data_IF_043579691249
#
_entry.id   IF_043579691249
#
_cell.length_a   1.000
_cell.length_b   1.000
_cell.length_c   1.000
_cell.angle_alpha   90.00
_cell.angle_beta   90.00
_cell.angle_gamma   90.00
#
_symmetry.space_group_name_H-M   'P 1'
#
loop_
_entity.id
_entity.type
_entity.pdbx_description
1 polymer ?
#
# COMPACT_ATOMS: atom_id res chain seq x y z
N UNK A 1 15.72 -26.33 -13.79
CA UNK A 1 15.79 -25.76 -14.86
C UNK A 1 17.30 -25.63 -15.48
N UNK A 2 17.57 -25.34 -16.84
CA UNK A 2 18.69 -24.73 -16.94
C UNK A 2 19.16 -23.49 -16.63
N UNK A 3 20.27 -23.88 -16.30
CA UNK A 3 20.91 -22.30 -15.49
C UNK A 3 21.00 -21.49 -16.13
N UNK A 4 21.61 -21.43 -17.82
CA UNK A 4 21.69 -20.42 -18.59
C UNK A 4 19.73 -19.60 -18.36
N UNK A 5 19.49 -20.34 -18.66
CA UNK A 5 17.60 -19.86 -19.03
C UNK A 5 17.24 -19.23 -17.89
N UNK A 6 17.63 -19.71 -16.59
CA UNK A 6 17.40 -19.19 -14.91
C UNK A 6 17.97 -18.01 -15.08
N UNK A 7 19.41 -17.92 -15.56
CA UNK A 7 19.92 -16.84 -14.99
C UNK A 7 19.41 -15.47 -16.59
N UNK A 8 18.83 -15.63 -17.71
CA UNK A 8 18.40 -15.02 -18.22
C UNK A 8 16.80 -14.24 -17.88
N UNK A 9 16.00 -15.17 -16.96
CA UNK A 9 14.94 -14.90 -17.07
C UNK A 9 15.18 -14.03 -15.54
N UNK A 10 16.05 -14.46 -15.21
CA UNK A 10 16.23 -13.31 -13.21
C UNK A 10 16.94 -12.40 -13.39
N UNK A 11 17.68 -11.60 -15.02
CA UNK A 11 17.84 -10.36 -15.24
C UNK A 11 17.51 -10.00 -16.34
N UNK A 12 16.06 -10.30 -16.78
CA UNK A 12 15.18 -9.95 -17.72
C UNK A 12 14.03 -9.13 -16.63
N UNK A 13 13.75 -9.95 -15.99
CA UNK A 13 12.98 -9.71 -14.54
C UNK A 13 13.36 -8.21 -13.65
N UNK A 14 14.74 -8.97 -13.52
CA UNK A 14 15.64 -7.58 -12.70
C UNK A 14 15.63 -6.21 -13.48
N UNK A 15 15.68 -6.31 -14.90
CA UNK A 15 15.44 -4.86 -15.81
C UNK A 15 14.23 -4.85 -15.76
N UNK A 16 13.38 -5.25 -15.53
CA UNK A 16 12.11 -4.77 -15.53
C UNK A 16 11.49 -4.34 -14.14
N UNK A 17 11.89 -4.81 -13.29
CA UNK A 17 11.95 -4.13 -11.58
C UNK A 17 12.50 -2.75 -11.78
N UNK A 18 13.25 -2.41 -12.66
CA UNK A 18 14.47 -1.08 -12.36
C UNK A 18 13.02 -0.43 -13.25
N UNK A 19 13.18 -0.58 -14.53
CA UNK A 19 11.94 0.02 -15.33
C UNK A 19 10.71 0.36 -14.95
N UNK A 20 10.33 -0.36 -14.17
CA UNK A 20 8.92 -0.28 -13.21
C UNK A 20 8.97 0.85 -12.33
N UNK A 21 9.90 0.54 -11.48
CA UNK A 21 10.76 1.46 -10.23
C UNK A 21 10.68 2.96 -11.08
N UNK A 22 11.60 3.40 -12.23
CA UNK A 22 11.59 4.37 -12.52
C UNK A 22 10.56 5.01 -13.09
N UNK A 23 9.28 4.37 -13.75
CA UNK A 23 8.32 4.95 -14.30
C UNK A 23 7.98 4.87 -13.19
N UNK A 24 7.48 4.52 -12.11
CA UNK A 24 6.86 4.88 -10.33
C UNK A 24 7.60 6.17 -10.06
N UNK A 25 9.06 6.41 -10.10
CA UNK A 25 9.67 7.55 -9.15
C UNK A 25 9.39 8.55 -10.08
N UNK A 26 8.93 8.43 -11.59
CA UNK A 26 8.67 9.51 -12.39
C UNK A 26 7.07 10.51 -12.76
N UNK A 27 6.68 9.14 -11.77
CA UNK A 27 5.17 9.71 -11.86
C UNK A 27 4.24 8.93 -12.35
N UNK A 28 4.29 7.89 -13.16
CA UNK A 28 3.45 7.12 -13.48
C UNK A 28 2.81 6.34 -12.39
N UNK A 29 1.92 5.98 -12.09
CA UNK A 29 1.01 5.14 -11.20
C UNK A 29 1.09 3.58 -11.37
N UNK A 30 1.14 2.96 -10.74
CA UNK A 30 1.57 1.34 -10.74
C UNK A 30 0.09 0.95 -10.75
N UNK A 31 -0.56 -0.30 -11.73
CA UNK A 31 -1.23 -0.82 -11.99
C UNK A 31 -1.82 -1.92 -10.97
N UNK A 32 -3.05 -1.93 -10.63
CA UNK A 32 -3.04 -3.01 -9.48
C UNK A 32 -3.62 -4.78 -10.72
N UNK A 33 -3.92 -4.28 -11.72
CA UNK A 33 -4.25 -5.43 -13.08
C UNK A 33 -4.10 -4.69 -14.43
N UNK A 34 -3.99 -5.81 -15.29
CA UNK A 34 -3.58 -5.26 -16.35
C UNK A 34 -5.08 -4.59 -17.46
N UNK A 35 -5.89 -5.04 -17.00
CA UNK A 35 -7.00 -4.21 -17.59
C UNK A 35 -6.62 -2.43 -16.66
N UNK A 36 -6.56 -2.06 -15.39
CA UNK A 36 -6.11 -0.73 -15.34
C UNK A 36 -5.38 -0.46 -15.45
N UNK A 37 -4.71 -0.88 -16.17
CA UNK A 37 -3.35 -0.72 -17.00
C UNK A 37 -3.93 0.16 -18.30
N UNK A 38 -5.02 -0.69 -18.88
CA UNK A 38 -5.47 -0.21 -19.99
C UNK A 38 -5.96 0.96 -20.32
N UNK A 39 -6.71 1.00 -18.73
CA UNK A 39 -7.52 2.32 -18.87
C UNK A 39 -6.94 3.32 -18.27
N UNK A 40 -5.61 3.28 -17.79
CA UNK A 40 -4.52 4.52 -17.06
C UNK A 40 -4.66 5.85 -18.38
N UNK A 41 -5.11 6.84 -18.39
CA UNK A 41 -4.96 7.98 -19.19
C UNK A 41 -3.33 8.31 -18.88
N UNK A 42 -2.42 7.62 -19.29
CA UNK A 42 -0.98 8.04 -19.50
C UNK A 42 -0.95 7.75 -20.88
N UNK A 43 0.18 9.00 -21.35
CA UNK A 43 0.31 9.26 -23.09
C UNK A 43 0.99 7.93 -23.14
N UNK A 44 0.61 7.32 -24.34
CA UNK A 44 1.30 6.37 -25.31
C UNK A 44 3.13 6.32 -25.55
N UNK A 45 3.64 7.64 -25.17
CA UNK A 45 4.83 7.36 -25.33
C UNK A 45 5.74 8.90 -24.40
N UNK A 46 6.53 8.88 -24.00
CA UNK A 46 6.65 9.60 -23.03
C UNK A 46 8.60 9.82 -22.22
N UNK A 47 8.54 10.65 -21.47
CA UNK A 47 10.29 10.88 -21.01
C UNK A 47 9.99 10.34 -19.54
N UNK A 48 11.06 9.67 -18.90
CA UNK A 48 10.60 9.83 -17.44
C UNK A 48 11.85 10.47 -16.82
N UNK A 49 12.23 10.20 -15.52
CA UNK A 49 13.48 10.82 -14.68
C UNK A 49 14.71 10.39 -16.02
N UNK A 50 15.53 11.29 -15.78
CA UNK A 50 16.93 11.29 -16.11
C UNK A 50 16.93 11.26 -18.14
N UNK A 51 15.79 11.50 -17.98
CA UNK A 51 15.50 11.76 -20.25
C UNK A 51 15.32 10.48 -20.66
N UNK A 52 15.20 9.08 -19.89
CA UNK A 52 14.99 8.31 -20.40
C UNK A 52 13.26 8.04 -20.47
N UNK A 53 13.55 7.06 -22.10
CA UNK A 53 11.94 6.66 -23.03
C UNK A 53 11.48 5.66 -22.55
N UNK A 54 10.03 6.13 -22.41
CA UNK A 54 9.03 4.86 -22.63
C UNK A 54 8.07 4.48 -23.29
N UNK A 55 7.72 3.38 -24.21
CA UNK A 55 6.61 3.33 -24.98
C UNK A 55 5.38 2.92 -24.65
N UNK A 56 4.16 2.94 -24.12
CA UNK A 56 3.15 2.08 -23.75
C UNK A 56 2.27 1.95 -24.62
N UNK A 57 2.19 0.36 -24.78
CA UNK A 57 1.26 -0.69 -25.57
C UNK A 57 0.76 -1.85 -24.87
N UNK A 58 -0.22 -2.42 -25.64
CA UNK A 58 -1.22 -3.12 -24.85
C UNK A 58 -1.43 -2.94 -23.43
N UNK A 59 -1.01 -4.10 -22.90
CA UNK A 59 -1.04 -4.66 -21.28
C UNK A 59 0.49 -4.40 -20.93
N UNK A 60 1.16 -3.62 -21.32
CA UNK A 60 2.77 -3.35 -20.71
C UNK A 60 3.38 -2.27 -21.27
N UNK A 61 4.50 -1.71 -21.46
CA UNK A 61 5.56 -0.75 -21.77
C UNK A 61 6.66 -1.41 -21.86
N UNK A 62 7.29 -0.85 -22.75
CA UNK A 62 9.08 -0.62 -23.18
C UNK A 62 9.55 0.44 -22.73
N UNK A 63 10.52 0.28 -22.15
CA UNK A 63 11.56 1.69 -21.20
C UNK A 63 12.97 1.44 -21.63
N UNK A 64 13.67 2.68 -22.77
CA UNK A 64 14.93 2.07 -22.89
C UNK A 64 15.66 3.04 -21.55
N UNK A 65 15.87 1.75 -20.80
CA UNK A 65 16.68 2.13 -19.64
C UNK A 65 18.23 2.18 -20.29
N UNK A 66 19.80 3.01 -19.06
CA UNK A 66 20.82 3.06 -19.69
C UNK A 66 21.69 1.72 -19.82
N UNK A 67 20.82 0.94 -19.37
CA UNK A 67 21.85 -0.70 -19.25
C UNK A 67 20.96 -1.64 -20.74
N UNK A 68 20.00 -1.08 -21.33
CA UNK A 68 19.42 -1.29 -22.43
C UNK A 68 18.35 -1.68 -22.67
N UNK A 69 17.55 -1.96 -23.43
CA UNK A 69 15.93 -1.65 -23.57
C UNK A 69 15.28 -2.72 -22.78
N UNK A 70 14.49 -2.84 -22.35
CA UNK A 70 13.10 -3.77 -22.07
C UNK A 70 11.93 -3.83 -22.18
N UNK A 71 11.11 -4.97 -22.65
CA UNK A 71 9.89 -4.83 -22.91
C UNK A 71 8.97 -5.71 -21.99
N UNK A 72 8.03 -5.39 -21.52
CA UNK A 72 7.06 -5.96 -20.79
C UNK A 72 5.92 -5.87 -20.45
N UNK A 73 4.77 -6.63 -20.13
CA UNK A 73 3.30 -6.76 -19.61
C UNK A 73 3.30 -7.22 -18.36
N UNK A 74 2.26 -6.08 -17.96
CA UNK A 74 1.30 -6.43 -16.48
C UNK A 74 0.47 -7.29 -17.03
N UNK A 75 0.56 -8.46 -15.67
CA UNK A 75 -0.16 -9.70 -15.52
C UNK A 75 -1.74 -9.00 -15.28
N UNK A 76 -2.03 -10.28 -14.82
CA UNK A 76 -3.67 -10.19 -14.80
C UNK A 76 -4.21 -9.27 -13.75
N UNK A 77 -3.07 -9.62 -12.24
CA UNK A 77 -2.99 -8.61 -11.35
C UNK A 77 -2.01 -8.07 -10.99
N UNK A 78 -1.59 -7.08 -12.08
CA UNK A 78 -0.56 -6.21 -12.13
C UNK A 78 1.17 -7.09 -11.46
N UNK A 79 0.95 -7.98 -12.46
CA UNK A 79 2.32 -8.71 -11.74
C UNK A 79 3.62 -8.41 -12.87
N UNK A 80 4.64 -7.97 -12.08
CA UNK A 80 5.49 -7.46 -13.21
C UNK A 80 6.81 -8.63 -13.79
N UNK A 81 6.40 -10.03 -13.30
CA UNK A 81 7.43 -10.91 -13.45
C UNK A 81 7.12 -11.85 -14.36
N UNK A 82 6.08 -11.67 -14.98
CA UNK A 82 5.37 -12.28 -16.27
C UNK A 82 6.48 -12.63 -17.42
N UNK A 83 6.77 -13.48 -18.45
CA UNK A 83 7.46 -13.43 -19.51
C UNK A 83 6.81 -14.31 -20.64
N UNK A 84 7.41 -14.37 -21.86
CA UNK A 84 7.25 -15.26 -22.66
C UNK A 84 8.64 -15.24 -23.27
N UNK A 85 9.01 -16.25 -24.42
CA UNK A 85 9.63 -16.55 -25.57
C UNK A 85 10.03 -15.48 -26.38
N UNK A 86 9.31 -14.89 -26.76
CA UNK A 86 9.19 -13.51 -27.76
C UNK A 86 10.37 -12.58 -26.90
N UNK A 87 9.78 -11.92 -25.52
CA UNK A 87 10.45 -11.07 -25.13
C UNK A 87 11.61 -11.34 -24.73
N UNK A 88 12.02 -12.99 -24.09
CA UNK A 88 12.89 -13.16 -23.68
C UNK A 88 14.24 -13.03 -24.69
N UNK A 89 13.85 -13.39 -26.48
CA UNK A 89 14.42 -13.41 -27.34
C UNK A 89 14.71 -11.79 -27.80
N UNK A 90 13.59 -11.45 -27.35
CA UNK A 90 14.01 -9.83 -27.95
C UNK A 90 15.10 -8.90 -26.84
N UNK A 91 14.92 -9.08 -25.24
CA UNK A 91 15.43 -8.77 -24.50
C UNK A 91 17.00 -8.97 -24.31
N UNK A 92 17.28 -10.65 -25.27
CA UNK A 92 18.47 -11.16 -25.46
C UNK A 92 19.47 -10.75 -26.79
N UNK A 93 18.93 -10.27 -27.98
CA UNK A 93 18.98 -10.22 -29.45
C UNK A 93 20.91 -9.91 -29.64
N UNK A 94 21.97 -9.02 -29.25
CA UNK A 94 22.88 -9.45 -29.42
C UNK A 94 23.59 -9.62 -28.39
N UNK A 95 23.22 -10.02 -27.17
CA UNK A 95 23.87 -10.58 -26.14
C UNK A 95 23.50 -12.04 -25.80
N UNK A 96 23.43 -12.90 -26.99
CA UNK A 96 22.66 -14.08 -26.30
C UNK A 96 24.14 -14.69 -26.04
N UNK A 97 25.30 -14.56 -26.54
CA UNK A 97 26.57 -15.35 -25.82
C UNK A 97 26.94 -14.40 -23.91
N UNK A 98 26.23 -13.28 -23.85
CA UNK A 98 26.47 -13.37 -22.31
C UNK A 98 25.63 -14.28 -21.31
N UNK A 99 24.22 -15.03 -21.94
CA UNK A 99 23.85 -15.76 -21.25
C UNK A 99 24.11 -17.75 -21.61
N UNK A 100 25.03 -18.16 -22.19
CA UNK A 100 25.30 -18.95 -22.57
C UNK A 100 24.69 -19.30 -23.78
N UNK A 101 24.00 -18.64 -24.54
CA UNK A 101 23.11 -19.18 -25.66
C UNK A 101 23.94 -18.95 -27.06
N UNK A 102 24.09 -20.08 -28.01
CA UNK A 102 24.63 -19.59 -29.61
C UNK A 102 23.49 -19.52 -30.31
N UNK A 103 22.79 -19.06 -29.84
CA UNK A 103 21.17 -19.31 -31.12
C UNK A 103 20.20 -18.90 -30.04
N UNK A 104 18.84 -18.80 -30.83
CA UNK A 104 18.29 -18.25 -30.49
C UNK A 104 16.93 -19.12 -30.16
N UNK A 105 17.09 -20.87 -30.78
CA UNK A 105 17.03 -22.34 -31.15
C UNK A 105 17.41 -22.81 -29.98
N UNK A 106 18.50 -22.54 -29.31
CA UNK A 106 18.79 -22.95 -27.91
C UNK A 106 18.17 -22.44 -26.43
N UNK A 107 18.05 -20.73 -26.77
CA UNK A 107 16.62 -20.70 -25.49
C UNK A 107 15.69 -21.51 -25.96
N UNK A 108 14.69 -21.03 -27.17
CA UNK A 108 13.21 -21.68 -27.23
C UNK A 108 13.73 -23.67 -26.97
N UNK A 109 14.29 -24.24 -26.87
CA UNK A 109 14.21 -25.54 -26.43
C UNK A 109 14.75 -26.07 -24.89
N UNK A 110 15.38 -25.01 -24.69
CA UNK A 110 15.53 -24.88 -22.94
C UNK A 110 14.30 -24.50 -22.16
N UNK A 111 13.49 -23.27 -22.95
CA UNK A 111 11.95 -22.74 -22.96
C UNK A 111 11.12 -24.04 -22.27
N UNK A 112 11.21 -24.62 -23.91
CA UNK A 112 10.04 -25.84 -23.87
C UNK A 112 10.48 -26.66 -23.03
N UNK A 113 11.81 -27.37 -22.87
CA UNK A 113 12.22 -27.99 -21.38
C UNK A 113 11.80 -27.39 -19.79
N UNK A 114 11.87 -26.45 -19.85
CA UNK A 114 11.10 -25.68 -18.20
C UNK A 114 9.68 -26.03 -18.34
N UNK A 115 8.87 -25.57 -19.41
CA UNK A 115 7.41 -25.93 -19.50
C UNK A 115 7.07 -27.11 -19.27
N UNK A 116 7.91 -28.18 -19.68
CA UNK A 116 7.56 -29.77 -20.00
C UNK A 116 8.00 -30.21 -18.10
N UNK A 117 9.02 -29.95 -17.25
CA UNK A 117 9.39 -30.14 -16.59
C UNK A 117 8.71 -29.68 -15.67
N UNK A 118 7.67 -28.77 -15.74
CA UNK A 118 6.32 -28.01 -14.43
C UNK A 118 7.41 -26.61 -14.07
N UNK A 119 8.42 -26.28 -14.22
CA UNK A 119 9.27 -25.73 -13.83
C UNK A 119 8.63 -23.81 -14.40
N UNK A 120 8.34 -24.10 -15.35
CA UNK A 120 7.24 -22.69 -15.48
C UNK A 120 6.08 -22.95 -15.96
N UNK A 121 5.42 -22.08 -15.30
CA UNK A 121 4.09 -22.59 -15.20
C UNK A 121 2.95 -21.28 -16.60
N UNK A 122 2.09 -21.50 -16.97
CA UNK A 122 1.08 -20.96 -17.81
C UNK A 122 0.36 -19.97 -16.62
N UNK A 123 0.02 -18.57 -17.26
CA UNK A 123 -1.55 -17.81 -16.56
C UNK A 123 -2.06 -17.62 -17.88
N UNK A 124 -2.97 -17.42 -17.25
CA UNK A 124 -4.60 -17.12 -18.33
C UNK A 124 -4.34 -15.73 -19.45
N UNK A 125 -2.99 -14.85 -19.30
CA UNK A 125 -3.16 -13.68 -20.19
C UNK A 125 -2.33 -14.33 -20.73
N UNK A 126 -1.43 -15.12 -20.90
CA UNK A 126 -0.10 -16.00 -21.95
C UNK A 126 0.98 -15.62 -21.74
N UNK A 127 1.65 -15.28 -20.02
CA UNK A 127 2.36 -14.37 -19.82
C UNK A 127 2.68 -16.52 -18.81
N UNK A 128 4.67 -16.47 -19.22
CA UNK A 128 4.84 -17.80 -17.95
C UNK A 128 5.34 -17.04 -16.81
N UNK A 129 5.46 -17.81 -15.58
CA UNK A 129 6.20 -17.92 -14.37
C UNK A 129 7.04 -18.84 -13.71
N UNK A 130 8.01 -18.33 -13.03
CA UNK A 130 8.37 -19.43 -12.19
C UNK A 130 7.25 -20.16 -11.40
N UNK A 131 7.10 -21.75 -11.57
CA UNK A 131 6.36 -22.58 -10.67
C UNK A 131 6.77 -22.11 -9.25
N UNK A 132 5.77 -22.17 -8.38
CA UNK A 132 5.70 -21.91 -6.97
C UNK A 132 6.41 -20.70 -6.35
N UNK A 133 6.37 -20.03 -7.05
CA UNK A 133 6.97 -18.55 -7.16
C UNK A 133 6.11 -17.58 -6.28
N UNK A 134 6.43 -16.72 -5.41
CA UNK A 134 5.24 -15.65 -5.16
C UNK A 134 5.30 -14.59 -6.17
N UNK A 135 4.27 -14.05 -6.45
CA UNK A 135 4.37 -13.12 -7.52
C UNK A 135 4.77 -11.88 -7.29
N UNK A 136 5.34 -11.37 -8.22
CA UNK A 136 5.68 -9.61 -7.80
C UNK A 136 4.96 -9.01 -8.29
N UNK A 137 4.15 -7.67 -7.70
CA UNK A 137 3.27 -7.29 -8.37
C UNK A 137 3.37 -5.57 -8.62
N UNK A 138 3.31 -5.19 -9.52
CA UNK A 138 3.66 -3.51 -9.49
C UNK A 138 3.57 -2.51 -8.73
N UNK A 139 2.82 -2.74 -7.94
CA UNK A 139 2.09 -1.90 -6.83
C UNK A 139 2.76 -2.25 -5.13
N UNK A 140 3.83 -3.23 -5.49
CA UNK A 140 4.40 -3.74 -4.04
C UNK A 140 5.75 -2.80 -4.81
N UNK A 141 6.13 -2.74 -5.94
CA UNK A 141 7.52 -1.87 -6.38
C UNK A 141 8.23 -0.86 -5.24
N UNK A 142 9.56 -1.74 -4.86
CA UNK A 142 10.28 -0.77 -4.17
C UNK A 142 10.84 0.23 -5.05
N UNK A 143 10.48 1.65 -4.96
CA UNK A 143 10.90 2.75 -5.20
C UNK A 143 11.89 3.46 -4.76
N UNK A 144 12.55 3.27 -3.46
CA UNK A 144 13.44 3.46 -2.61
C UNK A 144 14.66 3.58 -3.37
N UNK A 145 15.48 5.07 -3.10
CA UNK A 145 16.45 5.15 -3.24
C UNK A 145 17.70 4.44 -2.45
N UNK A 146 19.07 3.77 -2.66
CA UNK A 146 20.12 3.63 -1.52
C UNK A 146 19.82 4.49 -0.68
N UNK A 147 20.11 4.30 0.64
CA UNK A 147 20.15 4.92 1.73
C UNK A 147 18.43 5.81 2.13
N UNK A 148 17.47 5.65 1.28
CA UNK A 148 16.90 6.39 2.03
C UNK A 148 15.74 5.44 3.25
N UNK A 149 15.26 6.01 3.81
CA UNK A 149 14.91 5.24 5.60
C UNK A 149 13.32 5.05 5.15
N UNK A 150 12.75 5.73 4.65
CA UNK A 150 11.43 6.12 4.42
C UNK A 150 10.69 5.08 3.42
N UNK A 151 9.64 3.94 3.98
CA UNK A 151 9.35 3.02 3.05
C UNK A 151 8.59 3.28 1.90
N UNK A 152 8.38 2.50 0.78
CA UNK A 152 7.33 3.04 -0.10
C UNK A 152 6.19 2.95 0.51
N UNK A 153 4.83 3.49 -0.01
CA UNK A 153 3.84 4.21 0.41
C UNK A 153 3.32 2.75 1.17
N UNK A 154 3.38 2.14 0.13
CA UNK A 154 2.21 0.46 0.42
C UNK A 154 2.82 -0.37 1.39
N UNK A 155 4.31 -0.22 1.41
CA UNK A 155 5.20 -1.09 2.65
C UNK A 155 5.10 0.15 3.86
N UNK A 156 4.91 0.81 3.82
CA UNK A 156 4.72 1.72 5.49
C UNK A 156 3.78 1.10 6.13
N UNK A 157 3.93 0.53 7.21
CA UNK A 157 3.09 0.34 8.05
C UNK A 157 2.59 1.21 8.73
N UNK A 158 2.30 2.29 9.09
CA UNK A 158 1.88 3.74 9.90
C UNK A 158 1.07 3.95 8.59
N UNK A 159 1.58 4.47 7.59
CA UNK A 159 0.09 4.13 6.35
C UNK A 159 -0.74 3.33 5.74
N UNK A 160 0.05 1.67 6.09
CA UNK A 160 -1.07 0.77 6.55
C UNK A 160 -2.12 1.16 7.30
N UNK A 161 -1.64 1.69 8.70
CA UNK A 161 -2.32 1.74 9.97
C UNK A 161 -3.23 2.90 9.90
N UNK A 162 -3.11 3.94 8.74
CA UNK A 162 -3.51 5.22 9.09
C UNK A 162 -4.84 4.85 8.31
N UNK A 163 -4.22 3.90 6.57
CA UNK A 163 -5.64 3.76 5.99
C UNK A 163 -6.59 2.75 5.88
N UNK A 164 -6.06 1.69 6.41
CA UNK A 164 -7.04 0.70 6.83
C UNK A 164 -7.79 0.25 7.96
N UNK A 165 -7.49 0.96 9.27
CA UNK A 165 -7.87 1.02 10.51
C UNK A 165 -8.57 2.28 10.94
N UNK A 166 -7.54 3.69 10.90
CA UNK A 166 -8.00 4.52 11.14
C UNK A 166 -8.81 5.29 10.27
N UNK A 167 -8.35 4.91 9.06
CA UNK A 167 -9.69 6.16 8.35
C UNK A 167 -11.31 5.33 8.06
N UNK A 168 -11.19 3.80 8.05
CA UNK A 168 -12.12 3.80 9.08
C UNK A 168 -13.05 4.04 10.13
N UNK A 169 -12.12 4.16 11.46
CA UNK A 169 -12.74 4.36 12.00
C UNK A 169 -13.31 5.83 12.54
N UNK A 170 -12.37 6.63 11.72
CA UNK A 170 -13.08 8.09 11.28
C UNK A 170 -14.40 8.11 10.71
N UNK A 171 -14.28 7.30 9.29
CA UNK A 171 -15.57 7.26 8.41
C UNK A 171 -16.24 7.06 9.60
N UNK A 172 -16.77 5.99 10.41
CA UNK A 172 -17.51 5.33 11.61
C UNK A 172 -17.76 7.13 12.52
N UNK A 173 -17.09 7.31 12.73
CA UNK A 173 -17.10 8.66 13.52
C UNK A 173 -18.20 9.46 12.99
N UNK A 174 -17.62 10.14 11.70
CA UNK A 174 -18.28 10.89 11.20
C UNK A 174 -19.82 10.40 11.00
N UNK A 175 -20.22 9.40 10.31
CA UNK A 175 -21.65 9.38 10.03
C UNK A 175 -22.11 8.59 11.41
N UNK A 176 -21.72 8.32 12.66
CA UNK A 176 -22.21 8.45 13.84
C UNK A 176 -23.02 9.82 13.98
N UNK A 177 -21.87 10.82 14.14
CA UNK A 177 -22.12 12.32 14.54
C UNK A 177 -23.37 12.83 13.55
N UNK A 178 -22.92 12.55 12.15
CA UNK A 178 -24.32 12.86 11.45
C UNK A 178 -25.58 12.48 12.06
N UNK A 179 -26.25 11.44 12.02
CA UNK A 179 -26.87 10.69 12.78
C UNK A 179 -27.13 11.58 14.04
N UNK A 180 -26.38 11.50 14.77
CA UNK A 180 -26.79 11.97 16.46
C UNK A 180 -27.42 13.55 16.23
N UNK A 181 -26.40 14.34 15.19
CA UNK A 181 -27.24 15.85 14.83
C UNK A 181 -28.58 15.93 14.21
N UNK A 182 -28.55 14.78 13.06
CA UNK A 182 -30.18 14.66 13.00
C UNK A 182 -31.04 14.12 13.77
N UNK A 183 -31.05 13.32 15.12
CA UNK A 183 -31.93 13.19 15.88
C UNK A 183 -31.90 14.48 17.02
N UNK A 184 -30.57 15.25 17.32
CA UNK A 184 -30.80 16.24 17.77
C UNK A 184 -31.84 17.83 17.17
N UNK A 185 -32.11 17.40 15.61
CA UNK A 185 -32.60 18.03 15.08
C UNK A 185 -34.33 17.76 15.14
N UNK A 186 -34.36 16.71 14.74
CA UNK A 186 -35.75 16.17 14.01
C UNK A 186 -36.68 15.64 15.73
N UNK A 187 -35.87 15.32 16.72
CA UNK A 187 -36.63 14.50 18.07
C UNK A 187 -36.41 13.30 18.01
N UNK A 188 -36.74 12.60 16.77
CA UNK A 188 -36.89 11.04 16.29
C UNK A 188 -36.28 10.91 15.33
N UNK A 189 -35.40 9.44 15.46
CA UNK A 189 -34.80 9.35 14.13
C UNK A 189 -35.71 7.71 13.88
N UNK A 190 -35.29 7.43 12.79
CA UNK A 190 -36.39 6.65 11.47
C UNK A 190 -35.58 5.14 12.48
N UNK A 191 -36.55 3.81 12.64
CA UNK A 191 -35.88 2.66 13.51
C UNK A 191 -34.73 2.37 12.44
N UNK A 192 -34.38 2.55 10.88
CA UNK A 192 -33.31 2.22 10.06
C UNK A 192 -32.00 3.13 10.52
N UNK A 193 -31.78 4.57 10.76
CA UNK A 193 -30.97 4.95 11.52
C UNK A 193 -30.72 4.99 12.55
N UNK A 194 -31.86 4.37 13.73
CA UNK A 194 -31.03 4.21 15.19
C UNK A 194 -30.65 3.32 14.96
N UNK A 195 -30.61 2.12 14.23
CA UNK A 195 -29.55 0.72 13.65
C UNK A 195 -28.49 1.26 13.13
N UNK A 196 -28.24 1.66 11.97
CA UNK A 196 -27.18 2.14 11.07
C UNK A 196 -26.28 3.37 12.58
N UNK A 197 -26.64 3.97 13.35
CA UNK A 197 -26.24 4.91 14.66
C UNK A 197 -25.11 3.90 15.55
N UNK A 198 -26.11 2.85 15.91
CA UNK A 198 -25.74 1.22 16.60
C UNK A 198 -23.98 1.09 16.07
N UNK A 199 -24.28 0.89 14.57
CA UNK A 199 -23.50 -0.01 14.15
C UNK A 199 -22.11 1.13 13.93
N UNK A 200 -22.65 2.46 13.18
CA UNK A 200 -21.35 3.15 13.08
C UNK A 200 -20.64 3.77 14.23
N UNK A 201 -21.39 3.29 15.48
CA UNK A 201 -20.96 3.90 16.82
C UNK A 201 -19.85 2.84 17.74
N UNK A 202 -20.28 1.11 17.27
CA UNK A 202 -20.10 0.12 17.73
C UNK A 202 -18.70 -0.04 16.71
N UNK A 203 -18.77 0.01 15.71
CA UNK A 203 -17.47 0.07 14.38
C UNK A 203 -16.56 0.86 14.87
N UNK A 204 -16.93 2.40 15.26
CA UNK A 204 -15.87 3.63 15.59
C UNK A 204 -15.11 3.07 16.66
N UNK A 205 -15.69 2.98 18.00
CA UNK A 205 -14.92 2.35 18.97
C UNK A 205 -14.08 0.94 18.80
N UNK A 206 -14.52 0.26 17.74
CA UNK A 206 -14.34 -1.02 17.70
C UNK A 206 -12.78 -0.81 16.81
N UNK A 207 -13.04 0.06 15.51
CA UNK A 207 -11.42 -0.11 14.47
C UNK A 207 -10.84 1.25 15.60
N UNK A 208 -11.13 1.99 16.68
CA UNK A 208 -10.43 3.04 17.06
C UNK A 208 -9.48 1.78 18.06
N UNK A 209 -9.70 1.40 18.65
CA UNK A 209 -9.32 -0.06 19.12
C UNK A 209 -8.26 -0.93 18.76
N UNK A 210 -8.20 -1.33 17.47
CA UNK A 210 -7.45 -2.07 16.63
C UNK A 210 -6.49 -0.66 16.10
N UNK A 211 -6.97 0.57 15.97
CA UNK A 211 -5.77 1.66 15.11
C UNK A 211 -4.55 1.30 16.24
N UNK A 212 -5.39 2.10 18.14
CA UNK A 212 -4.04 1.89 19.06
C UNK A 212 -3.64 0.52 19.37
N UNK A 213 -4.17 -0.66 19.00
CA UNK A 213 -3.48 -1.75 18.57
C UNK A 213 -2.01 -1.78 17.89
N UNK A 214 -2.36 -1.49 16.84
CA UNK A 214 -1.47 -1.29 16.01
C UNK A 214 -0.68 -0.43 15.63
N UNK A 215 -1.07 0.59 16.66
CA UNK A 215 0.06 1.52 16.94
C UNK A 215 1.33 1.30 17.90
N UNK A 216 0.48 0.63 19.01
CA UNK A 216 1.73 -0.16 19.92
C UNK A 216 2.63 -1.12 19.32
N UNK A 217 2.00 -2.11 18.91
CA UNK A 217 2.85 -3.36 18.06
C UNK A 217 3.47 -2.48 16.75
N UNK A 218 3.75 -1.71 16.46
CA UNK A 218 4.36 -0.68 15.50
C UNK A 218 5.92 -0.48 16.55
N UNK A 219 5.79 -0.18 17.55
CA UNK A 219 6.96 0.66 18.58
C UNK A 219 7.34 2.02 17.87
N UNK A 220 6.45 2.78 17.53
CA UNK A 220 6.71 4.38 17.07
C UNK A 220 7.50 5.15 17.17
N UNK A 221 7.99 4.55 18.51
CA UNK A 221 9.21 5.42 19.41
C UNK A 221 10.23 5.17 18.85
N UNK A 222 10.28 3.72 18.68
CA UNK A 222 11.92 3.47 17.95
C UNK A 222 11.79 3.47 16.07
N UNK A 223 10.65 3.60 15.61
CA UNK A 223 10.49 3.46 14.49
C UNK A 223 11.07 4.88 13.80
N UNK A 224 10.26 5.80 14.72
CA UNK A 224 10.65 6.93 14.46
C UNK A 224 11.96 7.81 14.92
N UNK A 225 12.90 7.02 15.66
CA UNK A 225 14.45 7.17 15.99
C UNK A 225 15.25 6.81 14.99
N UNK A 226 15.02 5.38 14.32
CA UNK A 226 16.16 4.55 14.20
C UNK A 226 15.83 4.23 12.74
N UNK A 227 14.69 3.82 12.06
CA UNK A 227 14.06 3.31 11.04
C UNK A 227 13.48 4.91 10.15
N UNK A 228 13.69 5.78 10.33
CA UNK A 228 12.74 6.68 9.24
C UNK A 228 13.79 8.09 9.27
N UNK A 229 13.35 8.81 8.57
CA UNK A 229 14.08 9.86 8.23
C UNK A 229 14.28 10.84 9.21
N UNK A 230 15.57 11.85 9.78
CA UNK A 230 15.99 12.42 10.48
C UNK A 230 14.24 13.39 11.12
N UNK A 231 13.75 13.77 10.05
CA UNK A 231 12.66 14.79 10.32
C UNK A 231 12.09 13.97 11.24
N UNK A 232 11.41 13.16 10.85
CA UNK A 232 9.81 12.15 11.55
C UNK A 232 10.29 11.96 13.05
N UNK A 233 11.52 12.58 13.61
CA UNK A 233 11.96 12.94 15.04
C UNK A 233 11.16 13.81 15.52
N UNK A 234 10.61 14.70 14.75
CA UNK A 234 9.63 15.84 15.32
C UNK A 234 8.25 15.38 15.90
N UNK A 235 7.62 14.35 15.21
CA UNK A 235 6.27 13.69 15.74
C UNK A 235 6.44 12.45 17.17
N UNK A 236 7.90 12.55 17.82
CA UNK A 236 7.99 11.89 18.97
C UNK A 236 7.53 12.85 20.27
N UNK A 237 6.90 13.83 20.53
CA UNK A 237 5.79 14.53 21.16
C UNK A 237 4.62 13.93 21.00
N UNK A 238 4.07 13.94 19.48
CA UNK A 238 2.89 13.65 19.52
C UNK A 238 2.76 12.37 19.84
N UNK A 239 4.15 11.77 19.40
CA UNK A 239 3.88 9.97 19.53
C UNK A 239 3.89 9.21 21.26
N UNK A 240 4.75 10.10 21.90
CA UNK A 240 4.75 9.50 23.18
C UNK A 240 3.64 10.46 23.93
N UNK A 241 2.65 11.53 23.83
CA UNK A 241 1.48 12.04 24.62
C UNK A 241 0.52 10.54 23.79
N UNK A 242 0.12 10.52 22.60
CA UNK A 242 -0.73 9.75 22.31
C UNK A 242 -0.60 8.12 23.10
N UNK A 243 1.25 7.96 22.90
CA UNK A 243 1.40 6.48 23.58
C UNK A 243 0.98 6.40 25.15
N UNK A 244 1.15 7.56 26.00
CA UNK A 244 0.76 7.65 27.39
C UNK A 244 -1.29 7.62 26.77
N UNK A 245 -1.72 8.20 26.50
CA UNK A 245 -3.44 8.25 26.43
C UNK A 245 -3.88 7.12 26.16
N UNK A 246 -3.32 6.32 25.45
CA UNK A 246 -3.01 4.68 24.53
C UNK A 246 -3.27 4.14 26.05
N UNK A 247 -2.42 4.24 27.01
CA UNK A 247 -2.02 3.41 27.43
C UNK A 247 -2.61 3.64 28.80
N UNK A 248 -3.17 4.41 29.45
CA UNK A 248 -4.30 5.05 30.12
C UNK A 248 -5.65 4.47 30.22
N UNK A 249 -5.98 4.24 28.69
CA UNK A 249 -7.29 3.47 28.17
C UNK A 249 -7.93 2.36 27.60
N UNK A 250 -6.37 1.72 27.50
CA UNK A 250 -6.46 0.39 26.51
C UNK A 250 -7.56 -0.23 26.72
N UNK A 251 -7.15 -0.71 28.31
CA UNK A 251 -8.23 -2.00 28.59
C UNK A 251 -9.22 -1.86 28.35
N UNK A 252 -10.50 -1.14 28.96
CA UNK A 252 -11.40 -0.76 28.44
C UNK A 252 -12.00 -0.67 26.82
N UNK A 253 -11.01 -0.12 26.28
CA UNK A 253 -11.40 -0.16 24.63
C UNK A 253 -11.35 -1.32 23.96
N UNK A 254 -9.83 -2.43 24.52
CA UNK A 254 -9.80 -3.16 23.95
C UNK A 254 -10.81 -4.04 24.21
N UNK A 255 -11.62 -4.48 25.54
CA UNK A 255 -12.66 -5.08 26.04
C UNK A 255 -13.92 -4.78 25.72
N UNK A 256 -14.18 -3.99 24.42
CA UNK A 256 -15.26 -3.19 24.14
C UNK A 256 -14.95 -3.49 22.88
N UNK A 257 -14.17 -3.48 21.92
CA UNK A 257 -13.68 -4.08 20.63
C UNK A 257 -13.82 -5.77 20.44
N UNK A 258 -13.57 -6.41 21.77
CA UNK A 258 -13.71 -7.89 21.86
C UNK A 258 -15.59 -8.30 21.76
N UNK A 259 -16.08 -7.62 22.10
CA UNK A 259 -17.55 -7.81 22.21
C UNK A 259 -18.80 -6.89 20.77
N UNK A 260 -17.43 -6.34 20.12
CA UNK A 260 -17.96 -5.95 18.71
C UNK A 260 -17.65 -6.79 17.75
N UNK A 261 -16.19 -7.56 17.74
CA UNK A 261 -15.53 -8.16 16.25
C UNK A 261 -15.37 -9.26 17.02
N UNK A 262 -15.66 -9.89 18.00
CA UNK A 262 -15.56 -11.29 18.24
C UNK A 262 -17.38 -11.79 18.56
N UNK A 263 -18.43 -12.81 18.80
CA UNK A 263 -19.54 -13.29 19.49
C UNK A 263 -19.07 -13.13 21.01
N UNK A 264 -20.19 -12.58 21.40
CA UNK A 264 -20.73 -11.65 22.73
C UNK A 264 -20.44 -13.00 23.37
N UNK A 265 -20.04 -12.79 24.64
CA UNK A 265 -19.99 -13.91 25.94
C UNK A 265 -20.96 -13.18 27.03
N UNK A 266 -20.60 -11.80 27.09
CA UNK A 266 -21.54 -11.09 28.25
C UNK A 266 -21.85 -9.58 27.83
N UNK A 267 -23.26 -9.13 28.28
CA UNK A 267 -23.41 -8.06 27.73
C UNK A 267 -23.52 -6.74 28.79
N UNK A 268 -22.99 -7.54 29.79
CA UNK A 268 -22.50 -6.79 30.91
C UNK A 268 -21.52 -6.08 30.46
N UNK A 269 -20.37 -6.31 29.84
CA UNK A 269 -18.88 -5.44 29.46
C UNK A 269 -19.42 -4.28 28.98
N UNK A 270 -20.34 -4.23 27.91
CA UNK A 270 -20.62 -3.10 26.82
C UNK A 270 -21.50 -2.26 28.17
N UNK A 271 -22.41 -2.48 28.88
CA UNK A 271 -22.74 -1.56 29.81
C UNK A 271 -21.87 -1.25 30.50
N UNK A 272 -21.34 -1.94 31.41
CA UNK A 272 -19.80 -1.40 32.22
C UNK A 272 -18.84 0.22 30.71
N UNK A 273 -18.94 -0.39 30.05
CA UNK A 273 -18.42 0.64 28.94
C UNK A 273 -18.98 2.19 29.20
N UNK A 274 -20.25 1.42 29.20
CA UNK A 274 -21.24 3.43 29.28
C UNK A 274 -21.48 3.28 30.53
N UNK A 275 -20.79 3.10 31.77
CA UNK A 275 -21.13 3.63 32.95
C UNK A 275 -21.09 4.63 33.34
N UNK A 276 -21.95 5.52 33.80
CA UNK A 276 -21.97 6.90 33.87
C UNK A 276 -20.92 7.91 34.17
N UNK A 277 -19.97 7.26 35.38
CA UNK A 277 -19.19 7.38 36.28
C UNK A 277 -17.52 7.01 35.45
N UNK A 278 -17.83 6.64 34.74
CA UNK A 278 -16.59 6.24 33.81
C UNK A 278 -15.82 7.15 32.71
N UNK A 279 -16.70 8.39 31.81
CA UNK A 279 -16.57 9.23 31.28
C UNK A 279 -15.79 8.59 29.77
N UNK A 280 -16.36 7.28 29.47
CA UNK A 280 -15.01 7.01 28.67
C UNK A 280 -15.63 7.43 27.13
N UNK A 281 -16.74 8.57 26.98
CA UNK A 281 -16.64 8.62 25.36
C UNK A 281 -15.68 9.91 25.45
N UNK A 282 -15.57 10.43 26.42
CA UNK A 282 -14.23 12.13 26.12
C UNK A 282 -13.40 11.42 25.96
N UNK A 283 -12.64 10.78 26.97
CA UNK A 283 -11.26 10.48 26.34
C UNK A 283 -11.10 9.31 25.31
N UNK A 284 -12.25 8.76 24.63
CA UNK A 284 -12.23 8.19 23.02
C UNK A 284 -12.63 9.02 22.23
N UNK A 285 -13.08 10.17 22.01
CA UNK A 285 -12.78 11.66 21.28
C UNK A 285 -11.18 11.42 21.16
N UNK A 286 -10.79 12.34 22.29
CA UNK A 286 -9.31 12.95 22.89
C UNK A 286 -8.70 11.94 21.96
N UNK A 287 -8.63 10.79 22.19
CA UNK A 287 -7.69 9.55 22.11
C UNK A 287 -7.85 9.41 19.83
N UNK A 288 -9.19 9.29 19.52
CA UNK A 288 -9.37 9.99 17.88
C UNK A 288 -8.75 10.84 17.80
N UNK A 289 -9.40 11.96 18.11
CA UNK A 289 -8.29 13.08 17.65
C UNK A 289 -6.97 13.36 17.59
N UNK A 290 -6.28 12.57 18.76
CA UNK A 290 -4.62 12.45 18.61
C UNK A 290 -4.39 11.89 18.13
N UNK A 291 -4.85 10.46 17.61
CA UNK A 291 -4.53 9.93 16.35
C UNK A 291 -4.71 10.17 14.89
N UNK A 292 -5.77 10.98 15.01
CA UNK A 292 -6.18 12.11 13.73
C UNK A 292 -4.54 12.79 13.81
N UNK A 293 -4.27 13.98 14.46
CA UNK A 293 -3.24 14.55 14.66
C UNK A 293 -1.89 14.12 14.10
N UNK A 294 -1.77 13.15 14.46
CA UNK A 294 -0.41 12.47 14.81
C UNK A 294 -0.61 11.82 13.44
N UNK A 295 -1.37 11.12 12.21
CA UNK A 295 -1.19 10.86 11.25
C UNK A 295 -1.16 11.71 10.04
N UNK A 296 -2.48 12.46 10.17
CA UNK A 296 -1.99 14.11 9.91
C UNK A 296 -0.37 14.93 9.55
N UNK A 297 -0.07 14.69 10.84
CA UNK A 297 1.70 15.17 10.55
C UNK A 297 2.40 14.01 10.00
N UNK A 298 2.44 12.97 10.24
CA UNK A 298 2.97 11.89 9.66
C UNK A 298 2.80 11.75 8.32
N UNK A 299 1.45 11.62 7.38
CA UNK A 299 1.32 12.17 5.91
C UNK A 299 1.95 13.22 5.52
N UNK A 300 2.04 14.57 6.36
CA UNK A 300 2.85 15.73 5.73
C UNK A 300 4.48 15.17 5.54
N UNK A 301 5.33 14.79 6.42
CA UNK A 301 6.71 14.69 6.52
C UNK A 301 6.65 13.40 4.79
N UNK A 302 5.90 12.18 4.99
CA UNK A 302 5.77 11.62 4.01
C UNK A 302 5.87 12.09 2.41
N UNK A 303 4.92 13.40 2.38
CA UNK A 303 4.57 13.92 1.15
C UNK A 303 5.91 14.49 1.37
N UNK A 304 6.44 15.43 1.93
CA UNK A 304 7.57 16.41 1.81
C UNK A 304 8.92 15.73 1.47
N UNK A 305 8.88 14.25 1.69
CA UNK A 305 9.93 13.47 1.80
C UNK A 305 10.06 12.88 0.63
N UNK A 306 8.99 12.82 -0.10
CA UNK A 306 8.60 11.88 -1.57
C UNK A 306 8.76 12.69 -2.86
N UNK A 307 8.52 14.06 -2.00
CA UNK A 307 8.63 15.64 -2.84
C UNK A 307 10.42 15.39 -3.23
N UNK A 308 11.10 15.92 -2.17
CA UNK A 308 12.54 15.96 -2.14
C UNK A 308 13.01 14.92 -2.68
N UNK A 309 12.61 13.48 -2.67
CA UNK A 309 13.62 12.21 -3.29
C UNK A 309 12.92 11.77 -4.20
N UNK A 310 11.96 13.08 -4.97
CA UNK A 310 11.81 12.36 -6.54
C UNK A 310 10.62 10.93 -6.87
N UNK A 311 9.97 10.63 -5.69
CA UNK A 311 8.91 9.83 -5.82
C UNK A 311 7.76 10.07 -6.07
N UNK A 312 7.91 10.90 -7.26
CA UNK A 312 6.16 11.17 -7.72
C UNK A 312 5.54 10.38 -8.22
N UNK A 313 5.32 9.15 -7.83
CA UNK A 313 4.00 8.28 -7.90
C UNK A 313 3.71 7.87 -6.70
N UNK A 314 4.66 7.98 -5.52
CA UNK A 314 3.76 8.12 -4.08
C UNK A 314 3.28 8.95 -3.46
N UNK A 315 3.38 10.47 -4.52
CA UNK A 315 2.62 11.31 -4.05
C UNK A 315 1.44 12.02 -3.94
N UNK A 316 0.53 12.19 -3.17
CA UNK A 316 -1.08 12.03 -3.23
C UNK A 316 -1.68 14.17 -3.73
N UNK A 317 -0.48 14.12 -4.86
CA UNK A 317 -1.11 15.59 -4.84
C UNK A 317 -2.27 15.77 -5.86
N UNK A 318 -3.67 15.61 -5.24
CA UNK A 318 -4.75 15.34 -5.67
C UNK A 318 -6.33 15.07 -5.19
N UNK A 319 -5.61 14.14 -4.17
CA UNK A 319 -6.25 13.29 -3.06
C UNK A 319 -6.10 14.16 -1.41
N UNK A 320 -6.92 14.84 -1.07
CA UNK A 320 -7.47 15.18 0.27
C UNK A 320 -6.57 15.49 1.03
N UNK A 321 -4.97 16.33 0.26
CA UNK A 321 -4.04 16.92 1.55
C UNK A 321 -4.56 18.07 1.98
N UNK A 322 -5.67 18.89 1.56
CA UNK A 322 -5.99 20.02 2.06
C UNK A 322 -7.82 19.82 2.71
N UNK A 323 -8.39 18.55 2.56
CA UNK A 323 -9.77 19.15 3.49
C UNK A 323 -9.59 19.24 4.76
N UNK A 324 -8.62 18.61 5.37
CA UNK A 324 -8.41 18.69 6.92
C UNK A 324 -7.62 19.83 7.24
N UNK A 325 -6.93 20.84 6.78
CA UNK A 325 -6.20 21.78 7.28
C UNK A 325 -7.16 23.55 7.41
N UNK A 326 -8.35 23.06 6.84
CA UNK A 326 -9.23 24.03 6.48
C UNK A 326 -10.50 24.00 7.31
N UNK A 327 -10.75 23.08 8.30
CA UNK A 327 -11.84 23.48 9.17
C UNK A 327 -11.10 23.85 10.46
N UNK A 328 -10.94 25.12 10.59
CA UNK A 328 -10.86 26.19 11.60
C UNK A 328 -12.07 26.36 12.24
#
# INVERSE_FOLDING_TARGET
MDKNLEQLINEYQTRVRDAVALMYRSGIKMPYSSFAWLEYDIPGSGVLACGIKYHKHGAGCEVQLDTGKVDFDFGENGEIDGFDLWRLAHFTRDRLPCFGFDSAEQIEKSFDASIASGELEHSRSGLLYFADATRVLAIDIDSTQPGDMLPSRNRDMVMTLYSHYFEAADLMRENYEKLKTKRKKARKLSRNDEVQSRIYFFSWLGFLAVTCEGFKGVNMRRLLMDERPGEFKELLPLSNALGKLINTHWHPLRDFRNNVFHLRDSPEKIRKFFSKDADRLTWARELHDALEGFFSSYRILCEVHYFMNNRKGELDIGGDLFRHSLRS
#
